data_IF_705352977595
#
_entry.id   IF_705352977595
#
_cell.length_a   1.000
_cell.length_b   1.000
_cell.length_c   1.000
_cell.angle_alpha   90.00
_cell.angle_beta   90.00
_cell.angle_gamma   90.00
#
_symmetry.space_group_name_H-M   'P 1'
#
loop_
_entity.id
_entity.type
_entity.pdbx_description
1 polymer ?
#
# COMPACT_ATOMS: atom_id res chain seq x y z
N UNK A 1 -56.79 10.89 -79.30
CA UNK A 1 -56.60 11.63 -78.16
C UNK A 1 -57.08 10.89 -77.04
N UNK A 2 -56.07 11.35 -75.79
CA UNK A 2 -56.15 11.20 -74.60
C UNK A 2 -55.92 9.42 -73.83
N UNK A 3 -54.67 9.74 -74.22
CA UNK A 3 -54.21 8.45 -73.34
C UNK A 3 -53.56 9.24 -71.80
N UNK A 4 -54.21 9.31 -71.03
CA UNK A 4 -53.71 9.88 -69.65
C UNK A 4 -55.04 9.81 -68.15
N UNK A 5 -54.75 8.58 -67.99
CA UNK A 5 -55.65 8.88 -66.56
C UNK A 5 -55.87 7.41 -65.57
N UNK A 6 -54.40 6.55 -65.92
CA UNK A 6 -54.57 4.86 -65.92
C UNK A 6 -53.29 4.81 -64.54
N UNK A 7 -52.16 5.97 -64.51
CA UNK A 7 -51.28 5.86 -63.64
C UNK A 7 -51.10 6.15 -62.37
N UNK A 8 -52.48 6.50 -61.74
CA UNK A 8 -52.25 6.90 -60.36
C UNK A 8 -52.85 6.28 -59.59
N UNK A 9 -53.78 5.19 -59.66
CA UNK A 9 -54.00 4.47 -58.68
C UNK A 9 -54.02 3.13 -58.23
N UNK A 10 -52.53 2.72 -58.70
CA UNK A 10 -51.52 1.72 -57.95
C UNK A 10 -50.91 1.76 -56.96
N UNK A 11 -50.07 3.08 -56.79
CA UNK A 11 -49.20 3.07 -55.51
C UNK A 11 -49.92 3.59 -54.39
N UNK A 12 -51.51 3.80 -54.37
CA UNK A 12 -51.68 4.46 -52.70
C UNK A 12 -52.30 2.84 -51.50
N UNK A 13 -52.15 1.57 -52.23
CA UNK A 13 -52.05 0.63 -51.18
C UNK A 13 -50.79 -0.40 -51.38
N UNK A 14 -49.54 0.15 -51.05
CA UNK A 14 -48.87 0.03 -50.24
C UNK A 14 -48.43 0.42 -48.73
N UNK A 15 -49.16 -0.66 -47.92
CA UNK A 15 -49.01 -0.38 -46.53
C UNK A 15 -47.19 0.00 -46.47
N UNK A 16 -47.00 0.86 -45.33
CA UNK A 16 -45.43 0.49 -45.07
C UNK A 16 -45.89 -0.86 -44.26
N UNK A 17 -44.59 -1.33 -44.69
CA UNK A 17 -44.08 -2.66 -43.25
C UNK A 17 -43.48 -1.76 -42.22
N UNK A 18 -43.45 -1.02 -41.66
CA UNK A 18 -43.67 -0.44 -40.70
C UNK A 18 -43.33 -1.07 -39.29
N UNK A 19 -43.14 -2.75 -39.17
CA UNK A 19 -42.84 -3.38 -38.06
C UNK A 19 -41.78 -3.92 -38.26
N UNK A 20 -40.55 -3.32 -38.65
CA UNK A 20 -39.31 -3.73 -37.74
C UNK A 20 -39.55 -3.99 -36.53
N UNK A 21 -40.21 -4.98 -35.84
CA UNK A 21 -39.93 -4.71 -34.57
C UNK A 21 -37.92 -4.91 -34.14
N UNK A 22 -37.58 -3.52 -34.21
CA UNK A 22 -36.30 -3.77 -33.65
C UNK A 22 -36.15 -4.04 -32.36
N UNK A 23 -36.25 -5.34 -31.85
CA UNK A 23 -36.28 -5.60 -30.04
C UNK A 23 -34.99 -5.10 -29.91
N UNK A 24 -35.09 -4.20 -29.38
CA UNK A 24 -33.69 -3.43 -28.72
C UNK A 24 -33.75 -4.28 -27.70
N UNK A 25 -32.87 -5.01 -28.00
CA UNK A 25 -31.58 -5.65 -26.55
C UNK A 25 -31.31 -4.76 -26.35
N UNK A 26 -31.97 -3.51 -25.48
CA UNK A 26 -30.93 -2.86 -24.47
C UNK A 26 -31.05 -3.63 -23.78
N UNK A 27 -29.46 -4.46 -23.80
CA UNK A 27 -28.80 -4.62 -22.66
C UNK A 27 -28.48 -3.71 -21.67
N UNK A 28 -29.74 -4.20 -20.79
CA UNK A 28 -29.46 -2.99 -19.40
C UNK A 28 -28.24 -4.13 -18.85
N UNK A 29 -27.43 -3.28 -18.55
CA UNK A 29 -25.99 -3.89 -17.71
C UNK A 29 -26.94 -4.05 -16.98
N UNK A 30 -27.09 -5.42 -16.35
CA UNK A 30 -27.50 -5.60 -15.24
C UNK A 30 -26.27 -5.73 -13.82
N UNK A 31 -26.38 -4.58 -12.99
CA UNK A 31 -25.30 -3.94 -11.78
C UNK A 31 -25.50 -5.38 -11.08
N UNK A 32 -24.12 -5.98 -11.27
CA UNK A 32 -23.88 -7.22 -10.74
C UNK A 32 -24.25 -6.81 -9.69
N UNK A 33 -25.17 -7.22 -9.20
CA UNK A 33 -25.25 -7.80 -7.49
C UNK A 33 -24.39 -8.96 -6.84
N UNK A 34 -23.39 -8.31 -6.45
CA UNK A 34 -22.77 -9.19 -5.50
C UNK A 34 -22.83 -9.32 -4.20
N UNK A 35 -22.93 -10.69 -3.83
CA UNK A 35 -23.41 -11.09 -2.49
C UNK A 35 -22.58 -10.36 -0.96
N UNK A 36 -23.71 -10.28 -0.16
CA UNK A 36 -23.14 -8.76 0.89
C UNK A 36 -22.16 -9.48 1.37
N UNK A 37 -21.43 -10.47 1.43
CA UNK A 37 -20.35 -11.00 1.95
C UNK A 37 -19.14 -10.31 1.14
N UNK A 38 -19.23 -10.18 0.03
CA UNK A 38 -18.33 -10.08 -0.95
C UNK A 38 -18.27 -8.02 -1.15
N UNK A 39 -19.24 -7.68 -0.82
CA UNK A 39 -19.31 -6.06 -0.69
C UNK A 39 -18.96 -5.69 0.50
N UNK A 40 -19.03 -6.54 2.01
CA UNK A 40 -18.28 -6.21 2.84
C UNK A 40 -17.08 -6.23 3.02
N UNK A 41 -16.33 -7.69 2.65
CA UNK A 41 -15.13 -7.48 1.92
C UNK A 41 -14.06 -6.16 1.38
N UNK A 42 -14.88 -6.09 0.19
CA UNK A 42 -14.57 -5.40 -0.68
C UNK A 42 -14.61 -3.74 0.46
N UNK A 43 -15.53 -3.54 0.76
CA UNK A 43 -15.34 -2.06 1.54
C UNK A 43 -14.32 -2.36 3.11
N UNK A 44 -14.07 -3.22 3.48
CA UNK A 44 -13.06 -3.50 4.69
C UNK A 44 -11.88 -3.13 3.94
N UNK A 45 -11.32 -3.65 2.79
CA UNK A 45 -10.40 -3.53 2.22
C UNK A 45 -10.06 -2.38 1.55
N UNK A 46 -11.25 -1.81 1.00
CA UNK A 46 -10.89 -0.02 0.83
C UNK A 46 -10.44 1.18 1.74
N UNK A 47 -11.36 0.35 3.53
CA UNK A 47 -10.86 0.89 4.11
C UNK A 47 -9.14 0.75 5.01
N UNK A 48 -9.01 -0.81 4.89
CA UNK A 48 -7.49 -0.78 5.23
C UNK A 48 -6.84 0.03 4.32
N UNK A 49 -6.94 0.46 2.62
CA UNK A 49 -5.88 0.88 1.95
C UNK A 49 -6.12 2.14 2.16
N UNK A 50 -6.95 2.99 2.27
CA UNK A 50 -7.46 4.34 2.75
C UNK A 50 -7.06 4.78 4.28
N UNK A 51 -7.36 4.39 4.91
CA UNK A 51 -7.04 4.61 6.45
C UNK A 51 -5.61 4.24 7.08
N UNK A 52 -4.67 3.77 6.81
CA UNK A 52 -3.42 3.12 6.71
C UNK A 52 -2.41 3.49 5.76
N UNK A 53 -1.65 4.14 7.00
CA UNK A 53 -0.41 4.77 6.65
C UNK A 53 0.84 3.73 6.48
N UNK A 54 0.95 2.70 6.69
CA UNK A 54 1.71 1.42 6.19
C UNK A 54 0.58 0.34 6.27
N UNK A 55 0.87 -0.63 4.74
CA UNK A 55 0.55 -1.62 4.49
C UNK A 55 1.39 -2.28 3.55
N UNK A 56 1.52 -3.46 4.53
CA UNK A 56 2.50 -4.58 3.74
C UNK A 56 2.08 -5.71 3.14
N UNK A 57 2.31 -6.08 2.14
CA UNK A 57 1.84 -7.28 1.53
C UNK A 57 2.98 -8.44 1.47
N UNK A 58 2.38 -9.38 2.20
CA UNK A 58 3.28 -11.20 2.87
C UNK A 58 2.87 -11.96 1.83
N UNK A 59 3.82 -12.64 1.25
CA UNK A 59 2.92 -14.54 0.72
C UNK A 59 2.92 -15.31 2.12
N UNK A 60 2.45 -16.17 2.04
CA UNK A 60 2.31 -17.59 3.39
C UNK A 60 2.65 -18.37 2.69
N UNK A 61 3.25 -19.35 3.13
CA UNK A 61 3.36 -20.67 2.48
C UNK A 61 3.10 -21.71 3.65
N UNK A 62 1.79 -22.34 3.84
CA UNK A 62 1.63 -23.41 4.52
C UNK A 62 1.69 -23.13 5.90
N UNK A 63 1.30 -21.82 6.19
CA UNK A 63 1.13 -21.14 7.78
C UNK A 63 -0.22 -22.51 8.38
N UNK A 64 -0.27 -22.84 9.78
CA UNK A 64 -1.02 -23.45 10.53
C UNK A 64 -2.24 -21.97 11.69
N UNK A 65 -3.19 -22.37 11.39
CA UNK A 65 -3.70 -21.69 12.55
C UNK A 65 -3.40 -20.76 13.81
N UNK A 66 -2.66 -21.99 14.48
CA UNK A 66 -1.99 -21.50 15.53
C UNK A 66 -0.54 -20.75 15.18
N UNK A 67 0.29 -21.00 14.14
CA UNK A 67 1.31 -20.25 13.76
C UNK A 67 0.66 -18.69 13.33
N UNK A 68 -0.36 -18.95 12.72
CA UNK A 68 -0.85 -17.55 12.90
C UNK A 68 -1.52 -16.65 14.06
N UNK A 69 -2.10 -17.48 14.70
CA UNK A 69 -2.12 -16.61 16.09
C UNK A 69 -1.18 -16.68 17.25
N UNK A 70 0.07 -17.45 16.78
CA UNK A 70 1.23 -16.91 17.55
C UNK A 70 1.92 -15.82 17.00
N UNK A 71 1.82 -15.44 15.71
CA UNK A 71 2.12 -14.27 15.30
C UNK A 71 1.33 -12.63 15.69
N UNK A 72 0.29 -13.04 15.37
CA UNK A 72 -0.63 -11.95 15.76
C UNK A 72 -0.47 -11.46 17.55
N UNK A 73 -0.32 -12.23 18.71
CA UNK A 73 0.06 -12.59 20.00
C UNK A 73 1.40 -11.89 20.07
N UNK A 74 2.37 -11.80 19.16
CA UNK A 74 3.90 -11.25 19.15
C UNK A 74 3.75 -9.94 18.47
N UNK A 75 2.50 -9.87 17.33
CA UNK A 75 2.66 -8.46 17.29
C UNK A 75 2.00 -7.56 17.81
N UNK A 76 0.86 -8.05 19.04
CA UNK A 76 0.35 -7.27 20.07
C UNK A 76 0.63 -6.95 21.32
N UNK A 77 1.85 -7.97 21.45
CA UNK A 77 3.22 -7.54 22.15
C UNK A 77 3.94 -6.62 22.41
N UNK A 78 4.43 -5.87 21.34
CA UNK A 78 4.82 -4.70 20.61
C UNK A 78 4.47 -3.47 21.43
N UNK A 79 5.12 -2.91 21.76
CA UNK A 79 4.70 -1.62 22.09
C UNK A 79 4.09 -0.73 20.83
N UNK A 80 2.50 -0.18 21.22
CA UNK A 80 1.89 0.02 19.89
C UNK A 80 1.16 -0.42 18.79
N UNK A 81 1.24 -2.08 19.72
CA UNK A 81 1.34 -3.09 18.77
C UNK A 81 -0.23 -3.62 18.45
N UNK A 82 -1.27 -2.37 19.37
CA UNK A 82 -2.70 -2.57 19.49
C UNK A 82 -3.02 -1.52 17.97
N UNK A 83 -2.40 -1.22 17.58
CA UNK A 83 -2.85 -0.41 16.14
C UNK A 83 -2.25 -1.71 14.93
N UNK A 84 -1.86 -2.59 14.95
CA UNK A 84 -1.12 -3.68 14.05
C UNK A 84 -2.17 -4.75 14.09
N UNK A 85 -2.34 -4.56 13.04
CA UNK A 85 -2.90 -5.86 12.81
C UNK A 85 -2.80 -6.87 11.24
N UNK A 86 -2.88 -8.39 11.65
CA UNK A 86 -2.33 -9.09 10.22
C UNK A 86 -3.70 -9.63 9.95
N UNK A 87 -3.85 -9.69 8.28
CA UNK A 87 -5.39 -10.08 8.10
C UNK A 87 -4.84 -10.69 6.89
N UNK A 88 -5.57 -12.20 6.62
CA UNK A 88 -5.21 -12.86 5.85
C UNK A 88 -6.26 -12.33 4.22
N UNK A 89 -6.08 -12.34 3.19
CA UNK A 89 -6.43 -11.43 2.49
C UNK A 89 -7.53 -12.59 1.18
N UNK A 90 -8.35 -11.87 0.43
CA UNK A 90 -8.85 -12.54 -0.52
C UNK A 90 -7.75 -11.95 -2.17
N UNK A 91 -6.96 -12.44 -2.54
CA UNK A 91 -6.32 -11.64 -3.51
C UNK A 91 -7.17 -11.17 -5.00
N UNK A 92 -8.69 -11.90 -5.19
CA UNK A 92 -9.15 -10.80 -6.41
C UNK A 92 -10.05 -10.08 -5.93
N UNK A 93 -10.53 -9.98 -4.77
CA UNK A 93 -11.36 -8.69 -4.06
C UNK A 93 -10.53 -7.43 -3.45
N UNK A 94 -9.42 -7.76 -3.18
CA UNK A 94 -8.55 -7.12 -2.68
C UNK A 94 -7.78 -6.17 -4.22
N UNK A 95 -7.39 -6.87 -5.54
CA UNK A 95 -6.78 -6.47 -6.81
C UNK A 95 -8.27 -5.78 -7.33
N UNK A 96 -9.97 -5.88 -7.02
CA UNK A 96 -10.43 -5.03 -7.44
C UNK A 96 -10.84 -4.14 -6.49
N UNK A 97 -10.38 -3.76 -5.32
CA UNK A 97 -10.41 -2.75 -4.48
C UNK A 97 -8.92 -1.94 -5.01
N UNK A 98 -7.98 -2.27 -5.36
CA UNK A 98 -6.94 -2.01 -5.38
C UNK A 98 -6.95 -1.00 -6.90
N UNK A 99 -7.64 -1.60 -8.04
CA UNK A 99 -7.77 -0.86 -9.22
C UNK A 99 -8.33 0.65 -9.13
N UNK A 100 -9.39 1.32 -8.39
CA UNK A 100 -9.97 2.35 -7.98
C UNK A 100 -9.24 2.78 -6.98
N UNK A 101 -8.03 3.12 -6.65
CA UNK A 101 -7.37 3.41 -6.08
C UNK A 101 -5.80 3.87 -6.86
N UNK A 102 -4.96 4.69 -6.45
CA UNK A 102 -3.41 4.86 -6.75
C UNK A 102 -2.62 3.72 -7.20
N UNK A 103 -2.76 2.53 -6.14
CA UNK A 103 -2.03 1.82 -6.04
C UNK A 103 -2.34 0.45 -6.79
N UNK A 104 -2.42 0.72 -8.10
CA UNK A 104 -2.50 -0.31 -8.86
C UNK A 104 -1.79 -1.34 -9.38
N UNK A 105 -0.31 -0.69 -8.88
CA UNK A 105 0.46 -1.48 -9.49
C UNK A 105 1.16 -2.87 -8.04
N UNK A 106 0.56 -2.28 -7.03
CA UNK A 106 0.61 -3.80 -6.58
C UNK A 106 -0.19 -5.36 -6.60
N UNK A 107 -1.13 -4.80 -7.69
CA UNK A 107 -1.76 -5.61 -8.00
C UNK A 107 -1.33 -7.16 -8.32
N UNK A 108 -0.21 -6.88 -9.41
CA UNK A 108 0.66 -8.57 -9.79
C UNK A 108 1.34 -9.30 -8.42
N UNK A 109 1.44 -8.05 -7.26
CA UNK A 109 2.09 -9.27 -6.09
C UNK A 109 0.77 -10.14 -5.43
N UNK A 110 -0.27 -9.95 -5.59
CA UNK A 110 -1.10 -10.43 -5.20
C UNK A 110 -1.20 -12.22 -5.85
N UNK A 111 -0.56 -12.89 -5.97
CA UNK A 111 -0.98 -14.25 -6.63
C UNK A 111 -0.28 -14.82 -5.38
N UNK A 112 -1.44 -15.78 -5.62
CA UNK A 112 -1.12 -16.88 -4.64
C UNK A 112 -1.80 -17.04 -3.02
N UNK A 113 -1.50 -17.12 -1.79
CA UNK A 113 -1.56 -16.73 -0.70
C UNK A 113 -1.56 -15.82 -0.31
N UNK A 114 -1.64 -14.83 0.00
CA UNK A 114 -1.33 -13.26 0.56
C UNK A 114 -1.57 -13.14 1.72
N UNK A 115 -0.97 -11.98 2.56
CA UNK A 115 -1.95 -11.73 4.09
C UNK A 115 -1.42 -10.16 3.67
N UNK A 116 -2.13 -9.30 4.47
CA UNK A 116 -1.70 -8.03 4.57
C UNK A 116 -1.16 -7.66 6.36
N UNK A 117 0.02 -7.18 6.28
CA UNK A 117 -0.34 -5.97 7.64
C UNK A 117 -0.49 -4.74 7.78
N UNK A 118 -0.97 -4.35 7.93
CA UNK A 118 -1.14 -2.37 8.43
C UNK A 118 -1.06 -2.05 9.32
N UNK A 119 -0.78 -1.10 9.51
CA UNK A 119 -0.80 0.02 10.93
C UNK A 119 -1.14 1.16 10.32
N UNK A 120 -1.48 2.36 11.51
CA UNK A 120 -2.16 3.86 11.65
C UNK A 120 -1.00 4.19 12.59
N UNK A 121 0.07 3.67 13.15
CA UNK A 121 1.24 4.44 13.99
C UNK A 121 1.46 5.71 14.00
N UNK A 122 1.11 6.35 15.05
CA UNK A 122 1.95 7.99 14.63
C UNK A 122 3.33 7.80 14.38
N UNK A 123 3.82 9.25 13.75
CA UNK A 123 5.54 9.38 12.86
C UNK A 123 6.43 9.15 14.11
N UNK A 124 6.27 9.54 15.49
CA UNK A 124 7.62 8.82 16.18
C UNK A 124 7.58 7.75 16.76
N UNK A 125 7.07 6.53 16.60
CA UNK A 125 6.52 5.58 17.32
C UNK A 125 7.11 4.55 16.02
N UNK A 126 6.41 4.74 14.63
CA UNK A 126 6.10 4.51 13.18
C UNK A 126 7.47 3.36 13.27
N UNK A 127 8.79 4.05 13.00
CA UNK A 127 9.91 3.09 12.32
C UNK A 127 10.42 2.21 13.59
N UNK A 128 10.12 2.01 14.48
CA UNK A 128 10.93 1.51 15.26
C UNK A 128 9.61 -0.01 15.94
N UNK A 129 7.95 0.45 15.62
CA UNK A 129 6.89 -0.90 15.27
C UNK A 129 7.22 -1.07 14.17
N UNK A 130 7.39 -0.71 13.20
CA UNK A 130 7.91 -1.34 11.87
C UNK A 130 9.02 -2.38 11.84
N UNK A 131 9.91 -1.68 12.27
CA UNK A 131 11.26 -2.95 12.39
C UNK A 131 11.20 -3.82 13.45
N UNK A 132 10.56 -4.00 14.70
CA UNK A 132 10.01 -5.01 15.41
C UNK A 132 9.13 -6.22 14.43
N UNK A 133 8.24 -5.08 13.71
CA UNK A 133 7.13 -6.29 13.23
C UNK A 133 7.91 -6.80 12.24
N UNK A 134 8.62 -6.09 11.24
CA UNK A 134 8.92 -6.99 9.85
C UNK A 134 10.05 -7.69 10.40
N UNK A 135 10.90 -7.78 11.35
CA UNK A 135 11.66 -9.00 12.26
C UNK A 135 10.48 -10.06 12.68
N UNK A 136 9.99 -9.87 13.31
CA UNK A 136 9.15 -11.20 14.07
C UNK A 136 8.45 -11.38 12.65
N UNK A 137 7.94 -11.30 11.41
CA UNK A 137 7.31 -11.58 10.23
C UNK A 137 8.49 -12.33 9.58
N UNK A 138 9.99 -11.66 9.47
CA UNK A 138 11.18 -12.29 8.64
C UNK A 138 11.69 -13.36 9.45
N UNK A 139 10.69 -13.46 10.74
CA UNK A 139 11.76 -14.80 11.46
C UNK A 139 10.89 -16.40 10.96
N UNK A 140 10.22 -15.73 10.76
CA UNK A 140 9.28 -17.28 10.01
C UNK A 140 9.52 -17.50 8.15
N UNK A 141 10.27 -18.23 8.24
CA UNK A 141 10.55 -18.92 7.10
C UNK A 141 9.42 -19.28 6.13
N UNK A 142 8.13 -19.61 6.79
CA UNK A 142 7.11 -19.39 6.06
C UNK A 142 6.49 -18.13 5.53
N UNK A 143 6.70 -17.25 5.90
CA UNK A 143 6.17 -15.82 5.63
C UNK A 143 7.25 -14.70 4.59
N UNK A 144 7.11 -14.20 3.13
CA UNK A 144 8.15 -13.44 2.14
C UNK A 144 7.03 -12.06 1.93
N UNK A 145 8.15 -11.43 2.46
CA UNK A 145 7.83 -10.13 2.40
C UNK A 145 8.02 -9.80 1.03
N UNK A 146 6.62 -8.89 -0.11
CA UNK A 146 7.01 -8.72 -1.00
C UNK A 146 7.10 -7.58 -1.17
N UNK A 147 6.29 -6.50 -0.57
CA UNK A 147 6.49 -5.06 -1.00
C UNK A 147 5.39 -4.72 -0.29
N UNK A 148 4.75 -3.29 -0.40
CA UNK A 148 3.79 -2.47 0.17
C UNK A 148 3.61 -1.07 0.19
N UNK A 149 3.35 -0.32 0.67
CA UNK A 149 2.58 0.99 0.62
C UNK A 149 2.90 1.81 1.76
N UNK A 150 3.92 2.51 1.88
CA UNK A 150 4.00 3.78 3.04
C UNK A 150 4.26 5.06 2.68
N UNK A 151 2.73 5.54 3.54
CA UNK A 151 1.82 6.43 3.17
C UNK A 151 1.59 6.84 1.69
N UNK A 152 2.41 7.42 0.80
CA UNK A 152 2.25 7.65 -0.50
C UNK A 152 2.62 7.09 -1.42
N UNK A 153 3.84 6.09 -1.27
CA UNK A 153 4.58 5.45 -1.73
C UNK A 153 5.09 4.07 -1.62
N UNK A 154 4.57 3.84 -3.19
CA UNK A 154 4.86 2.29 -3.14
C UNK A 154 6.83 1.51 -3.19
N UNK A 155 6.45 0.98 -2.38
CA UNK A 155 7.91 0.13 -1.83
C UNK A 155 7.88 -1.48 -2.13
N UNK A 156 9.28 -1.40 -3.04
CA UNK A 156 9.70 -2.83 -3.13
C UNK A 156 10.09 -3.51 -1.84
N UNK A 157 10.43 -4.74 -1.52
CA UNK A 157 11.12 -5.62 -0.48
C UNK A 157 12.39 -5.32 -0.45
N UNK A 158 13.39 -4.31 -1.11
CA UNK A 158 14.49 -4.02 -1.03
C UNK A 158 14.02 -2.62 -0.39
N UNK A 159 12.95 -1.64 -0.49
CA UNK A 159 13.12 -0.45 0.11
C UNK A 159 12.54 -0.80 1.51
N UNK A 160 11.50 -1.29 1.76
CA UNK A 160 10.95 -1.85 3.01
C UNK A 160 11.94 -2.31 3.58
N UNK A 161 12.94 -2.80 3.42
CA UNK A 161 14.01 -2.88 4.59
C UNK A 161 14.54 -2.01 4.87
N UNK A 162 15.04 -1.18 3.68
CA UNK A 162 15.70 -0.03 4.18
C UNK A 162 15.35 1.09 5.02
N UNK A 163 13.54 1.02 4.58
CA UNK A 163 12.83 1.92 5.44
C UNK A 163 12.58 1.50 6.82
N UNK A 164 12.94 0.55 7.16
CA UNK A 164 12.84 0.07 8.35
C UNK A 164 14.15 -0.10 8.85
N UNK A 165 15.14 0.32 8.54
CA UNK A 165 16.47 0.40 9.11
C UNK A 165 16.72 1.95 9.45
N UNK A 166 15.74 2.80 8.79
CA UNK A 166 16.01 4.42 9.10
C UNK A 166 15.61 4.68 11.09
N UNK A 167 16.33 5.59 11.46
CA UNK A 167 15.99 6.22 12.66
C UNK A 167 14.83 7.03 12.37
N UNK A 168 14.42 7.42 13.49
CA UNK A 168 13.17 8.21 13.54
C UNK A 168 13.47 9.48 13.02
N UNK A 169 11.96 10.27 12.54
CA UNK A 169 12.19 11.47 12.02
C UNK A 169 12.91 12.59 12.75
N UNK A 170 12.67 12.45 14.20
CA UNK A 170 13.47 13.69 14.53
C UNK A 170 15.08 13.41 14.79
N UNK A 171 15.59 11.93 15.08
CA UNK A 171 16.95 12.07 14.75
C UNK A 171 17.41 11.95 13.60
N UNK A 172 17.10 11.54 12.06
CA UNK A 172 17.14 12.13 10.71
C UNK A 172 17.41 13.29 10.79
N UNK A 173 16.35 14.47 11.27
CA UNK A 173 16.63 15.86 11.37
C UNK A 173 17.69 16.27 12.13
N UNK A 174 18.01 15.92 13.12
CA UNK A 174 18.82 16.03 14.55
C UNK A 174 20.73 15.81 13.32
N UNK A 175 20.79 14.73 12.68
CA UNK A 175 21.64 14.47 11.65
C UNK A 175 21.92 15.19 10.56
N UNK A 176 21.15 15.62 10.08
CA UNK A 176 20.80 16.85 9.55
C UNK A 176 21.51 18.11 9.59
N UNK A 177 21.19 18.63 10.74
CA UNK A 177 21.43 19.67 11.84
C UNK A 177 23.22 19.38 11.66
N UNK A 178 23.38 18.05 12.15
CA UNK A 178 24.75 17.37 12.49
C UNK A 178 25.75 17.75 11.33
N UNK A 179 25.43 17.23 10.37
CA UNK A 179 25.94 17.44 9.12
C UNK A 179 26.45 18.58 8.97
N UNK A 180 25.50 19.57 8.86
CA UNK A 180 25.63 21.52 8.10
C UNK A 180 26.44 21.83 9.37
N UNK A 181 26.72 21.83 10.69
CA UNK A 181 27.50 22.36 11.70
C UNK A 181 29.04 21.62 11.71
N UNK A 182 29.05 20.22 11.67
CA UNK A 182 30.03 19.46 11.28
C UNK A 182 31.74 20.34 10.84
N UNK A 183 31.85 21.07 9.66
CA UNK A 183 32.33 21.96 8.91
C UNK A 183 33.12 22.93 10.06
N UNK A 184 31.89 23.40 10.72
CA UNK A 184 32.28 24.79 11.43
C UNK A 184 33.15 24.09 13.03
N UNK A 185 32.11 23.05 13.19
CA UNK A 185 32.63 22.48 14.70
C UNK A 185 34.29 21.95 14.05
N UNK A 186 34.73 21.51 13.09
CA UNK A 186 36.27 20.58 12.48
C UNK A 186 36.89 22.10 12.61
N UNK A 187 36.31 23.02 11.76
CA UNK A 187 37.48 24.68 11.99
C UNK A 187 37.65 25.05 13.36
N UNK A 188 36.29 25.28 14.21
CA UNK A 188 36.75 25.25 15.52
C UNK A 188 37.79 24.34 16.14
N UNK A 189 37.37 23.30 16.62
CA UNK A 189 38.56 22.05 16.97
C UNK A 189 39.96 22.37 16.04
N UNK A 190 39.79 22.59 15.12
CA UNK A 190 41.09 23.00 14.71
C UNK A 190 42.00 23.66 15.06
N UNK A 191 41.37 25.11 15.20
CA UNK A 191 41.66 25.75 15.94
C UNK A 191 42.36 25.98 17.58
N UNK A 192 41.48 25.24 17.74
CA UNK A 192 41.40 25.11 19.42
C UNK A 192 42.72 24.22 19.65
N UNK A 193 43.06 23.05 19.08
CA UNK A 193 43.85 21.70 19.18
C UNK A 193 45.14 22.43 19.37
N UNK A 194 46.13 23.09 19.46
CA UNK A 194 47.63 23.49 19.51
C UNK A 194 47.38 23.86 20.73
N UNK A 195 46.84 25.03 21.47
CA UNK A 195 45.87 25.03 22.52
C UNK A 195 46.45 24.66 23.60
N UNK A 196 44.58 23.28 23.25
CA UNK A 196 44.85 22.00 24.55
C UNK A 196 46.21 21.18 24.22
N UNK A 197 46.62 20.74 23.18
CA UNK A 197 48.00 19.82 23.52
C UNK A 197 48.97 20.66 23.86
N UNK A 198 49.17 21.91 24.02
CA UNK A 198 50.34 22.57 24.77
C UNK A 198 49.81 22.54 26.02
N UNK A 199 48.98 22.99 26.52
CA UNK A 199 48.62 22.29 27.68
C UNK A 199 48.29 21.08 28.26
N UNK A 200 48.13 19.98 27.71
CA UNK A 200 48.44 18.68 28.27
C UNK A 200 49.92 18.14 28.28
N UNK A 201 50.56 18.83 27.20
CA UNK A 201 51.97 18.59 27.45
C UNK A 201 52.95 19.38 28.41
N UNK A 202 52.22 20.27 29.13
CA UNK A 202 52.74 21.21 29.97
C UNK A 202 52.23 20.55 31.41
N UNK A 203 51.57 19.98 31.67
CA UNK A 203 50.52 19.42 32.51
C UNK A 203 50.99 18.19 32.92
N UNK A 204 51.94 17.57 32.06
CA UNK A 204 52.43 16.18 32.06
C UNK A 204 53.70 16.29 32.75
N UNK A 205 54.60 17.23 32.48
CA UNK A 205 55.83 17.98 33.14
C UNK A 205 55.97 18.40 34.49
N UNK A 206 54.81 18.58 35.24
CA UNK A 206 54.50 19.26 36.49
C UNK A 206 54.28 18.16 37.47
#
# INVERSE_FOLDING_TARGET
MSLRSFSHSLVSNLKPINNTIIRSYATQKRVPVHPPRRTFLYNKYNDIIQNNRAVFIFQHNNLNVKEFTQIRQGLSQIQGGSETTLTVLRPSIFAAALRETRYLNLEPLLTGPTCVFYTNASDNEHPELLKKSVELLSKNKKMLLLGGKLDDNLLTQGDVLKVVELPPLDQLRAQLVGVVEAPARKLISTLSQPSSELHSVLSRRI
#
